data_IF_524993965762
#
_entry.id   IF_524993965762
#
_cell.length_a   1.000
_cell.length_b   1.000
_cell.length_c   1.000
_cell.angle_alpha   90.00
_cell.angle_beta   90.00
_cell.angle_gamma   90.00
#
_symmetry.space_group_name_H-M   'P 1'
#
loop_
_entity.id
_entity.type
_entity.pdbx_description
1 polymer ?
#
# COMPACT_ATOMS: atom_id res chain seq x y z
N UNK A 1 -9.12 5.02 10.31
CA UNK A 1 -9.28 3.86 9.59
C UNK A 1 -8.54 3.56 8.36
N UNK A 2 -8.19 2.68 7.90
CA UNK A 2 -7.95 2.98 6.76
C UNK A 2 -9.59 2.57 5.61
N UNK A 3 -9.32 3.39 4.73
CA UNK A 3 -10.90 2.97 3.62
C UNK A 3 -10.47 2.74 2.57
N UNK A 4 -9.19 3.05 1.62
CA UNK A 4 -8.59 3.11 0.25
C UNK A 4 -7.04 2.65 0.48
N UNK A 5 -6.41 1.46 0.03
CA UNK A 5 -5.42 1.32 -0.02
C UNK A 5 -5.15 1.03 -1.42
N UNK A 6 -4.01 1.87 -1.42
CA UNK A 6 -2.97 1.74 -2.74
C UNK A 6 -2.03 0.45 -2.62
N UNK A 7 -1.91 -0.34 -3.66
CA UNK A 7 -1.20 -1.70 -4.02
C UNK A 7 0.32 -1.52 -4.46
N UNK A 8 1.45 -0.68 -3.86
CA UNK A 8 2.73 -0.59 -4.60
C UNK A 8 3.74 -1.83 -4.90
N UNK A 9 2.98 -2.51 -5.12
CA UNK A 9 3.43 -4.35 -6.04
C UNK A 9 2.57 -4.59 -6.91
N UNK A 10 3.26 -5.95 -7.73
CA UNK A 10 2.81 -6.31 -8.54
C UNK A 10 2.82 -7.91 -8.55
N UNK A 11 2.28 -8.80 -9.35
CA UNK A 11 2.13 -10.06 -9.03
C UNK A 11 1.21 -10.69 -7.64
N UNK A 12 1.90 -12.03 -7.19
CA UNK A 12 1.04 -12.83 -6.03
C UNK A 12 1.07 -11.89 -4.84
N UNK A 13 2.05 -10.92 -4.41
CA UNK A 13 1.90 -10.38 -3.47
C UNK A 13 1.08 -9.27 -3.39
N UNK A 14 0.77 -8.17 -4.59
CA UNK A 14 -0.24 -7.72 -4.95
C UNK A 14 -1.87 -8.51 -4.84
N UNK A 15 -1.63 -9.53 -5.26
CA UNK A 15 -3.24 -10.15 -5.22
C UNK A 15 -3.61 -10.50 -3.30
N UNK A 16 -2.98 -11.30 -3.18
CA UNK A 16 -2.35 -11.25 -1.02
C UNK A 16 -3.18 -10.47 -0.73
N UNK A 17 -2.63 -8.82 -0.81
CA UNK A 17 -2.86 -7.40 -0.52
C UNK A 17 -3.99 -7.36 -1.06
N UNK A 18 -4.72 -7.43 -2.20
CA UNK A 18 -5.85 -7.00 -2.31
C UNK A 18 -6.77 -7.96 -1.62
N UNK A 19 -6.84 -9.28 -1.30
CA UNK A 19 -7.50 -10.12 -0.93
C UNK A 19 -7.46 -10.18 0.95
N UNK A 20 -6.59 -9.65 1.32
CA UNK A 20 -6.87 -9.08 2.64
C UNK A 20 -7.49 -7.80 2.68
N UNK A 21 -7.66 -6.89 1.92
CA UNK A 21 -8.20 -5.79 1.92
C UNK A 21 -9.96 -5.85 1.91
N UNK A 22 -9.99 -6.49 0.69
CA UNK A 22 -11.63 -7.52 0.77
C UNK A 22 -12.26 -7.73 1.95
N UNK A 23 -10.91 -8.70 2.83
CA UNK A 23 -11.88 -9.04 3.81
C UNK A 23 -12.07 -8.10 4.90
N UNK A 24 -11.38 -6.93 4.72
CA UNK A 24 -11.84 -6.11 5.80
C UNK A 24 -12.45 -4.85 5.35
N UNK A 25 -12.94 -4.98 3.98
CA UNK A 25 -13.67 -4.02 3.52
C UNK A 25 -13.12 -3.03 2.76
N UNK A 26 -11.71 -2.92 3.01
CA UNK A 26 -11.00 -1.93 2.27
C UNK A 26 -11.27 -2.11 0.69
N UNK A 27 -11.23 -0.46 0.44
CA UNK A 27 -11.22 -0.18 -1.26
C UNK A 27 -9.64 -0.45 -1.54
N UNK A 28 -9.51 -1.56 -2.33
CA UNK A 28 -7.95 -1.25 -3.16
C UNK A 28 -7.88 -0.15 -4.66
N UNK A 29 -6.66 0.21 -4.78
CA UNK A 29 -5.98 1.00 -5.87
C UNK A 29 -4.68 -0.04 -6.06
N UNK A 30 -4.68 -0.38 -7.78
CA UNK A 30 -3.82 -1.21 -8.04
C UNK A 30 -3.04 0.13 -9.09
N UNK A 31 -2.19 -0.44 -8.99
CA UNK A 31 -0.88 0.41 -9.60
C UNK A 31 -0.48 -0.80 -10.74
N UNK A 32 -0.13 -0.20 -11.59
CA UNK A 32 0.78 -0.93 -12.43
C UNK A 32 1.41 -0.73 -13.75
N UNK A 33 2.56 -1.51 -14.74
CA UNK A 33 3.42 -1.01 -15.93
C UNK A 33 2.09 -1.18 -16.77
N UNK A 34 2.75 -0.53 -18.25
CA UNK A 34 1.54 -1.28 -19.48
C UNK A 34 2.05 -2.50 -19.50
N UNK A 35 2.56 -2.97 -19.35
CA UNK A 35 2.93 -4.48 -19.69
C UNK A 35 2.00 -5.22 -18.15
N UNK A 36 1.61 -4.99 -17.38
CA UNK A 36 0.71 -5.51 -16.47
C UNK A 36 -0.71 -5.32 -16.55
N UNK A 37 -0.60 -4.32 -17.20
CA UNK A 37 -2.43 -4.09 -17.28
C UNK A 37 -3.36 -4.87 -17.17
N UNK A 38 -3.38 -6.39 -17.69
CA UNK A 38 -4.45 -7.38 -17.59
C UNK A 38 -4.03 -8.34 -16.51
N UNK A 39 -3.08 -7.74 -15.34
CA UNK A 39 -3.03 -8.89 -14.22
C UNK A 39 -3.99 -8.74 -13.56
N UNK A 40 -3.79 -9.82 -12.82
CA UNK A 40 -4.80 -10.40 -11.67
C UNK A 40 -5.34 -9.21 -10.87
N UNK A 41 -4.61 -9.05 -9.92
CA UNK A 41 -4.38 -8.02 -9.19
C UNK A 41 -4.90 -6.00 -9.36
N UNK A 42 -4.63 -6.21 -10.74
CA UNK A 42 -5.37 -4.95 -11.61
C UNK A 42 -6.55 -5.06 -11.84
N UNK A 43 -7.09 -6.27 -12.58
CA UNK A 43 -8.86 -6.49 -12.98
C UNK A 43 -9.36 -6.80 -11.52
N UNK A 44 -9.01 -7.07 -10.85
CA UNK A 44 -10.01 -7.24 -9.41
C UNK A 44 -9.66 -5.83 -8.73
N UNK A 45 -8.75 -5.12 -8.80
CA UNK A 45 -8.90 -4.15 -7.77
C UNK A 45 -10.25 -2.69 -8.06
N UNK A 46 -10.51 -2.00 -7.03
CA UNK A 46 -11.45 -1.16 -7.30
C UNK A 46 -11.12 -0.21 -8.36
N UNK A 47 -10.00 0.28 -7.85
CA UNK A 47 -9.48 1.38 -9.13
C UNK A 47 -7.99 1.15 -9.59
N UNK A 48 -7.85 1.20 -10.57
CA UNK A 48 -6.39 1.03 -11.34
C UNK A 48 -5.79 2.06 -11.81
N UNK A 49 -4.61 2.19 -12.12
CA UNK A 49 -3.60 3.65 -12.52
C UNK A 49 -2.06 2.91 -13.23
N UNK A 50 -2.30 3.46 -14.00
CA UNK A 50 -1.08 3.13 -15.29
C UNK A 50 0.04 3.81 -14.79
N UNK A 51 1.12 3.75 -14.39
CA UNK A 51 2.14 4.50 -13.66
C UNK A 51 3.85 4.17 -14.41
N UNK A 52 3.72 3.78 -15.70
CA UNK A 52 4.50 3.91 -16.49
C UNK A 52 4.80 2.63 -17.53
N UNK A 53 6.34 2.58 -18.20
CA UNK A 53 6.38 1.37 -18.80
C UNK A 53 6.88 0.27 -18.18
N UNK A 54 7.05 -0.88 -18.94
CA UNK A 54 7.20 -2.21 -18.46
C UNK A 54 8.91 -1.95 -17.56
N UNK A 55 9.73 -1.02 -17.44
CA UNK A 55 10.70 -1.15 -16.61
C UNK A 55 10.38 -0.89 -15.06
N UNK A 56 10.97 -1.76 -14.27
CA UNK A 56 10.31 -1.33 -12.92
C UNK A 56 10.75 0.42 -12.20
N UNK A 57 12.33 0.28 -12.52
CA UNK A 57 12.64 1.88 -12.27
C UNK A 57 11.67 2.63 -13.02
N UNK A 58 11.19 2.55 -14.01
CA UNK A 58 10.52 3.90 -14.36
C UNK A 58 8.90 3.34 -14.20
N UNK A 59 8.34 2.44 -12.83
CA UNK A 59 7.14 2.37 -13.04
C UNK A 59 7.07 1.76 -10.93
N UNK A 60 7.33 0.86 -11.02
CA UNK A 60 7.04 0.20 -9.60
C UNK A 60 7.96 1.04 -8.53
N UNK A 61 9.58 1.20 -9.05
CA UNK A 61 10.43 2.20 -8.21
C UNK A 61 9.92 3.82 -8.25
N UNK A 62 9.48 4.62 -9.48
CA UNK A 62 9.09 5.46 -9.61
C UNK A 62 8.35 5.82 -8.02
N UNK A 63 8.70 6.81 -7.16
CA UNK A 63 8.48 7.27 -5.98
C UNK A 63 7.38 8.47 -6.25
N UNK A 64 7.18 9.15 -7.03
CA UNK A 64 6.40 10.57 -7.73
C UNK A 64 5.58 9.96 -8.28
N UNK A 65 5.84 8.64 -9.01
CA UNK A 65 3.77 8.43 -9.77
C UNK A 65 3.39 7.63 -9.22
N UNK A 66 4.20 7.06 -8.12
CA UNK A 66 3.08 5.93 -6.96
C UNK A 66 2.44 7.40 -6.14
N UNK A 67 2.81 8.29 -5.32
CA UNK A 67 2.48 9.18 -5.08
C UNK A 67 1.06 9.88 -5.47
N UNK A 68 1.50 10.31 -6.75
CA UNK A 68 0.81 11.28 -7.43
C UNK A 68 -0.33 9.76 -7.52
N UNK A 69 -0.43 8.98 -8.16
CA UNK A 69 -1.58 7.58 -7.69
C UNK A 69 -2.39 7.84 -6.12
N UNK A 70 -1.96 7.52 -5.75
CA UNK A 70 -2.21 8.06 -4.56
C UNK A 70 -3.12 9.14 -4.11
N UNK A 71 -2.90 10.20 -4.55
CA UNK A 71 -3.20 11.62 -4.27
C UNK A 71 -4.73 11.68 -5.32
N UNK A 72 -4.42 11.15 -6.27
CA UNK A 72 -5.68 11.36 -7.31
C UNK A 72 -6.61 10.36 -7.28
N UNK A 73 -6.32 9.43 -6.49
CA UNK A 73 -7.77 8.64 -6.07
C UNK A 73 -7.87 8.30 -4.61
N UNK A 74 -7.20 9.29 -4.02
CA UNK A 74 -7.76 9.33 -2.45
C UNK A 74 -7.33 8.52 -1.73
N UNK A 75 -6.16 7.55 -1.95
CA UNK A 75 -5.91 6.82 -0.84
C UNK A 75 -5.44 6.65 0.18
N UNK A 76 -5.91 6.74 1.41
CA UNK A 76 -5.22 6.96 2.55
C UNK A 76 -4.10 5.72 3.09
N UNK A 77 -3.39 5.10 2.54
CA UNK A 77 -3.00 4.09 3.00
C UNK A 77 -1.86 3.71 1.51
N UNK A 78 -0.83 3.22 1.79
CA UNK A 78 0.27 2.49 1.13
C UNK A 78 0.53 1.02 1.61
N UNK A 79 0.56 0.30 0.79
CA UNK A 79 0.88 -1.03 1.19
C UNK A 79 2.37 -1.32 -0.10
N UNK A 80 3.28 -1.69 0.27
CA UNK A 80 4.38 -1.82 -0.92
C UNK A 80 4.56 -3.09 -0.90
N UNK A 81 4.14 -3.97 -0.11
CA UNK A 81 4.71 -5.72 -0.21
C UNK A 81 6.12 -5.75 0.03
N UNK A 82 6.69 -6.71 -0.48
CA UNK A 82 7.88 -7.04 -0.74
C UNK A 82 8.50 -6.71 -1.90
N UNK A 83 9.99 -6.31 -1.82
CA UNK A 83 10.91 -5.94 -2.64
C UNK A 83 10.76 -4.49 -3.28
N UNK A 84 11.13 -3.92 -4.36
CA UNK A 84 10.51 -2.71 -4.85
C UNK A 84 11.12 -1.35 -3.66
N UNK A 85 9.91 -0.76 -3.01
CA UNK A 85 10.27 0.00 -2.53
C UNK A 85 9.55 -0.02 -0.71
N UNK A 86 9.33 -1.35 -0.40
CA UNK A 86 9.48 -1.65 0.83
C UNK A 86 10.04 -1.46 1.77
N UNK A 87 11.35 -1.31 1.76
CA UNK A 87 12.84 -0.89 2.62
C UNK A 87 13.36 0.44 2.14
N UNK A 88 12.72 0.88 1.38
CA UNK A 88 12.74 2.36 1.03
C UNK A 88 12.51 3.56 1.93
N UNK A 89 13.59 3.88 2.90
CA UNK A 89 13.06 4.64 4.21
C UNK A 89 12.71 6.18 3.83
N UNK A 90 12.91 6.76 2.58
CA UNK A 90 12.86 7.73 1.84
C UNK A 90 11.60 8.24 1.35
N UNK A 91 10.86 6.52 0.72
CA UNK A 91 9.57 6.70 0.32
C UNK A 91 8.87 6.49 1.12
N UNK A 92 8.95 5.81 2.79
CA UNK A 92 8.15 6.19 3.83
C UNK A 92 7.86 7.26 4.29
N UNK A 93 8.92 7.78 4.52
CA UNK A 93 8.70 9.51 5.16
C UNK A 93 8.27 10.26 3.84
N UNK A 94 8.44 9.86 2.65
CA UNK A 94 7.41 10.92 1.26
C UNK A 94 6.16 10.80 1.73
N UNK A 95 5.84 9.08 2.28
CA UNK A 95 4.41 8.78 2.32
C UNK A 95 3.56 9.60 3.64
N UNK A 96 4.72 9.31 4.75
CA UNK A 96 4.13 9.89 6.23
C UNK A 96 3.63 11.44 6.10
N UNK A 97 4.94 12.41 5.03
CA UNK A 97 4.14 13.71 4.66
C UNK A 97 3.60 13.66 4.18
N UNK A 98 2.71 13.07 3.31
CA UNK A 98 1.18 13.36 2.60
C UNK A 98 0.58 12.95 3.29
N UNK A 99 0.86 12.36 4.47
CA UNK A 99 -0.57 12.15 5.68
C UNK A 99 -0.96 10.54 5.26
N UNK A 100 -0.44 10.63 4.46
CA UNK A 100 -0.61 8.70 3.99
C UNK A 100 0.13 7.53 5.00
N UNK A 101 -0.63 6.57 5.02
CA UNK A 101 -0.30 5.17 6.36
C UNK A 101 0.94 4.41 5.68
N UNK A 102 1.46 4.28 5.88
CA UNK A 102 2.48 3.40 5.11
C UNK A 102 2.84 1.98 6.15
N UNK A 103 1.78 0.93 5.53
CA UNK A 103 1.87 -0.36 5.65
C UNK A 103 2.76 -0.86 5.59
N UNK A 104 2.82 -1.32 7.11
CA UNK A 104 4.88 -2.43 6.67
C UNK A 104 4.60 -3.99 5.80
N UNK A 105 5.69 -4.64 5.54
CA UNK A 105 6.15 -4.87 3.99
C UNK A 105 5.06 -6.46 4.12
N UNK A 106 4.78 -7.15 5.01
CA UNK A 106 4.00 -8.07 5.22
C UNK A 106 2.77 -7.37 4.97
N UNK A 107 1.88 -8.59 4.10
CA UNK A 107 0.11 -8.75 3.42
C UNK A 107 -0.18 -8.34 5.11
N UNK A 108 0.30 -9.46 6.15
CA UNK A 108 -1.00 -9.59 7.17
C UNK A 108 -0.51 -8.41 8.00
N UNK A 109 0.06 -7.02 7.84
CA UNK A 109 0.30 -6.18 8.77
C UNK A 109 -1.01 -5.12 8.09
N UNK A 110 -1.83 -5.31 7.40
CA UNK A 110 -2.52 -4.38 7.12
C UNK A 110 -3.95 -4.30 8.38
N UNK A 111 -4.02 -5.78 8.75
CA UNK A 111 -4.87 -5.82 10.01
C UNK A 111 -4.22 -5.32 11.43
N UNK A 112 -2.94 -5.63 11.34
CA UNK A 112 -2.18 -4.62 12.03
C UNK A 112 -2.18 -3.42 12.50
N UNK A 113 -2.10 -2.63 11.57
CA UNK A 113 -1.95 -1.31 11.31
C UNK A 113 -3.26 -0.97 11.13
N UNK A 114 -4.70 -1.39 11.04
CA UNK A 114 -6.19 -1.10 10.91
C UNK A 114 -6.70 -0.78 12.36
N UNK A 115 -5.79 -2.28 13.63
CA UNK A 115 -5.69 -2.24 14.80
C UNK A 115 -5.05 -1.43 15.29
N UNK A 116 -4.00 -0.69 14.76
CA UNK A 116 -3.41 0.35 15.20
C UNK A 116 -3.87 1.60 14.98
N UNK A 117 -4.69 1.87 14.36
CA UNK A 117 -5.19 3.35 13.75
C UNK A 117 -6.31 3.44 14.60
N UNK A 118 -7.05 2.71 14.50
CA UNK A 118 -8.38 2.29 15.76
C UNK A 118 -8.24 2.19 16.79
N UNK A 119 -7.38 1.57 17.62
CA UNK A 119 -6.97 1.44 18.92
C UNK A 119 -6.05 2.28 19.67
N UNK A 120 -5.01 3.03 18.46
CA UNK A 120 -3.92 3.49 19.00
C UNK A 120 -3.56 3.90 20.36
N UNK A 121 -4.53 4.51 21.21
CA UNK A 121 -4.43 4.89 22.45
C UNK A 121 -4.46 3.85 23.36
N UNK A 122 -5.11 2.74 22.94
CA UNK A 122 -5.03 1.39 23.72
C UNK A 122 -3.30 0.49 24.12
N UNK A 123 -3.70 0.68 22.74
CA UNK A 123 -2.43 -0.23 22.32
C UNK A 123 -0.90 0.72 23.40
N UNK A 124 -0.91 1.87 23.01
CA UNK A 124 -0.09 2.84 23.98
C UNK A 124 -0.06 2.21 25.76
N UNK A 125 -1.14 2.68 25.92
CA UNK A 125 -1.41 2.51 27.38
C UNK A 125 -1.06 1.59 28.22
N UNK A 126 -1.59 -0.07 26.99
CA UNK A 126 -1.00 -1.10 27.57
C UNK A 126 0.70 -1.25 27.74
N UNK A 127 1.15 -0.66 26.92
CA UNK A 127 3.22 -0.36 27.14
C UNK A 127 2.96 -1.44 26.28
N UNK A 128 2.56 -2.15 25.14
CA UNK A 128 2.74 -2.97 24.11
C UNK A 128 3.55 -2.26 23.59
N UNK A 129 4.54 -2.34 22.97
CA UNK A 129 5.27 -2.09 21.42
C UNK A 129 5.01 -2.21 20.48
N UNK A 130 4.44 -1.10 20.00
CA UNK A 130 4.30 -0.46 18.53
C UNK A 130 5.67 -1.03 17.52
N UNK A 131 5.49 -2.18 17.24
CA UNK A 131 6.30 -2.15 16.37
C UNK A 131 6.91 -1.19 15.54
N UNK A 132 7.80 -0.87 15.25
CA UNK A 132 7.98 0.22 14.12
C UNK A 132 7.93 -0.38 12.89
N UNK A 133 6.32 0.05 12.20
CA UNK A 133 6.41 -0.51 10.80
C UNK A 133 4.88 -1.39 10.98
N UNK A 134 4.41 -1.84 12.11
CA UNK A 134 3.53 -2.71 12.22
C UNK A 134 2.35 -2.11 13.10
#
# INVERSE_FOLDING_TARGET
MIKKLLIANRGEIALRIHRACQEMGIKTVAIHSKADADAMHVRLADERVCIGPAPAAKSYLDMKSILAAAEITGADAIHPGYGFLSENATFAKMVEEHKIVFVGPHPDHISLMGDKIAGKKTVKELGIPVVPGS
#
